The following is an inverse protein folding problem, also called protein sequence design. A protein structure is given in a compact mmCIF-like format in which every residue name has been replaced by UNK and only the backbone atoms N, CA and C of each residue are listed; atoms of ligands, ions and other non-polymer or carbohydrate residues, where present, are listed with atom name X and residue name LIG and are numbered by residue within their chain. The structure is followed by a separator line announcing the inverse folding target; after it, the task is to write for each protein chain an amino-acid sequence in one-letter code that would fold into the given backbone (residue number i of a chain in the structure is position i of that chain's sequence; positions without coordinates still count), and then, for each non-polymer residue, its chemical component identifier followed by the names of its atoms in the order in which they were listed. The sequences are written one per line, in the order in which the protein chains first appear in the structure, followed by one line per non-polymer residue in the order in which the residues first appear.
data_IF_493426592721
#
_entry.id   IF_493426592721
#
_cell.length_a   1.000
_cell.length_b   1.000
_cell.length_c   1.000
_cell.angle_alpha   90.00
_cell.angle_beta   90.00
_cell.angle_gamma   90.00
#
_symmetry.space_group_name_H-M   'P 1'
#
loop_
_entity.id
_entity.type
_entity.pdbx_description
1 polymer ?
#
# COMPACT_ATOMS: atom_id res chain seq x y z
N UNK A 1 -10.45 19.67 13.62
CA UNK A 1 -9.94 18.60 13.73
C UNK A 1 -9.54 18.35 12.99
N UNK A 2 -8.37 17.36 12.73
CA UNK A 2 -7.97 16.91 11.47
C UNK A 2 -7.99 15.27 11.67
N UNK A 3 -9.11 14.60 11.31
CA UNK A 3 -9.75 12.66 11.44
C UNK A 3 -8.29 12.37 10.81
N UNK A 4 -7.87 11.15 11.48
CA UNK A 4 -6.68 10.56 11.44
C UNK A 4 -7.14 9.05 11.43
N UNK A 5 -6.70 8.25 10.07
CA UNK A 5 -7.20 7.04 10.02
C UNK A 5 -6.21 6.19 10.16
N UNK A 6 -6.53 4.93 10.42
CA UNK A 6 -5.28 4.04 10.57
C UNK A 6 -5.35 3.59 9.51
N UNK A 7 -4.00 3.03 9.43
CA UNK A 7 -3.09 2.20 8.12
C UNK A 7 -4.17 1.20 7.04
N UNK A 8 -4.78 0.09 8.34
CA UNK A 8 -5.72 -0.55 7.90
C UNK A 8 -6.77 -0.19 7.43
N UNK A 9 -7.27 1.04 7.77
CA UNK A 9 -8.76 1.33 7.52
C UNK A 9 -9.23 2.08 5.89
N UNK A 10 -7.48 2.03 5.75
CA UNK A 10 -7.10 3.49 5.00
C UNK A 10 -6.75 2.39 3.29
N UNK A 11 -6.40 1.08 3.73
CA UNK A 11 -6.10 -0.20 3.08
C UNK A 11 -7.17 -0.64 2.19
N UNK A 12 -8.55 -0.91 3.28
CA UNK A 12 -9.85 -1.42 3.10
C UNK A 12 -10.47 -0.85 2.19
N UNK A 13 -10.63 0.84 2.56
CA UNK A 13 -11.35 1.92 1.73
C UNK A 13 -10.50 1.85 0.42
N UNK A 14 -8.99 1.39 0.01
CA UNK A 14 -8.44 1.82 -1.17
C UNK A 14 -8.77 0.87 -1.98
N UNK A 15 -8.53 -0.67 -1.28
CA UNK A 15 -8.97 -1.65 -2.05
C UNK A 15 -10.66 -2.09 -1.79
N UNK A 16 -11.30 -1.06 -2.15
CA UNK A 16 -12.83 -1.17 -2.14
C UNK A 16 -12.87 -0.16 -3.44
N UNK A 17 -12.05 0.83 -3.40
CA UNK A 17 -11.98 1.92 -4.58
C UNK A 17 -11.58 1.53 -5.48
N UNK A 18 -10.51 0.05 -5.50
CA UNK A 18 -9.94 -0.50 -6.55
C UNK A 18 -10.84 -1.44 -7.26
N UNK A 19 -11.85 -1.78 -6.63
CA UNK A 19 -12.95 -2.86 -7.13
C UNK A 19 -13.87 -2.45 -8.16
N UNK A 20 -13.47 -1.12 -8.26
CA UNK A 20 -14.75 -0.43 -9.03
C UNK A 20 -15.96 -0.53 -9.01
N UNK A 21 -16.68 -1.37 -7.94
CA UNK A 21 -17.71 -1.44 -7.76
C UNK A 21 -18.32 0.12 -7.11
N UNK A 22 -17.93 0.27 -6.50
CA UNK A 22 -18.68 1.87 -6.25
C UNK A 22 -17.55 2.86 -6.55
N UNK A 23 -18.18 4.10 -6.94
CA UNK A 23 -18.05 5.32 -7.08
C UNK A 23 -17.49 6.24 -5.85
N UNK A 24 -16.49 6.72 -6.29
CA UNK A 24 -15.53 7.50 -5.25
C UNK A 24 -16.20 8.36 -4.20
N UNK A 25 -17.69 9.30 -5.20
CA UNK A 25 -18.78 9.82 -4.29
C UNK A 25 -19.73 8.88 -3.59
N UNK A 26 -19.94 8.04 -4.14
CA UNK A 26 -20.49 7.01 -3.16
C UNK A 26 -19.72 6.46 -1.72
N UNK A 27 -18.53 6.10 -2.15
CA UNK A 27 -17.51 5.84 -1.08
C UNK A 27 -17.61 7.01 0.04
N UNK A 28 -17.58 8.08 -0.32
CA UNK A 28 -17.31 9.54 0.73
C UNK A 28 -18.43 9.46 1.22
N UNK A 29 -19.73 9.27 0.71
CA UNK A 29 -20.86 9.38 1.08
C UNK A 29 -20.90 8.16 2.36
N UNK A 30 -20.69 7.13 1.85
CA UNK A 30 -20.80 5.63 3.03
C UNK A 30 -19.46 5.78 4.29
N UNK A 31 -18.39 6.45 3.85
CA UNK A 31 -17.48 6.69 4.83
C UNK A 31 -17.10 7.68 5.57
N UNK A 32 -17.96 8.89 5.32
CA UNK A 32 -17.74 10.39 5.42
C UNK A 32 -16.05 10.61 5.06
N UNK A 33 -15.51 10.34 3.96
CA UNK A 33 -14.27 10.89 4.04
C UNK A 33 -14.61 11.63 2.99
N UNK A 34 -13.68 12.72 2.19
CA UNK A 34 -14.44 14.16 1.71
C UNK A 34 -13.07 12.94 0.35
N UNK A 35 -13.99 13.39 -0.77
CA UNK A 35 -13.89 12.56 -2.12
C UNK A 35 -11.99 12.88 -2.83
N UNK A 36 -11.45 13.72 -2.51
CA UNK A 36 -10.43 14.51 -2.77
C UNK A 36 -9.22 13.08 -2.00
N UNK A 37 -9.69 13.06 -0.73
CA UNK A 37 -8.82 12.50 0.65
C UNK A 37 -8.47 10.94 -0.28
N UNK A 38 -9.74 10.46 -0.86
CA UNK A 38 -9.92 9.25 -1.62
C UNK A 38 -8.89 8.89 -2.85
N UNK A 39 -9.06 9.86 -3.20
CA UNK A 39 -8.10 10.31 -4.41
C UNK A 39 -6.68 10.10 -4.35
N UNK A 40 -6.44 10.85 -3.36
CA UNK A 40 -5.49 10.65 -2.55
C UNK A 40 -4.40 9.58 -2.27
N UNK A 41 -5.38 9.11 -1.03
CA UNK A 41 -4.97 7.44 -1.12
C UNK A 41 -5.27 6.78 -2.33
N UNK A 42 -6.15 6.13 -3.20
CA UNK A 42 -5.51 5.97 -4.14
C UNK A 42 -3.94 6.30 -5.43
N UNK A 43 -3.74 7.44 -5.43
CA UNK A 43 -2.34 7.78 -6.10
C UNK A 43 -1.26 6.87 -4.69
N UNK A 44 -1.33 7.58 -3.35
CA UNK A 44 -0.23 6.69 -2.65
C UNK A 44 0.03 5.38 -2.86
N UNK A 45 -1.36 4.49 -2.46
CA UNK A 45 -1.33 3.37 -3.09
C UNK A 45 -0.49 2.96 -4.13
N UNK A 46 -1.55 3.29 -5.71
CA UNK A 46 -0.67 3.00 -6.82
C UNK A 46 0.88 3.32 -6.79
N UNK A 47 1.59 4.74 -6.48
CA UNK A 47 2.79 5.06 -6.25
C UNK A 47 3.92 3.39 -5.86
N UNK A 48 2.96 3.64 -4.91
CA UNK A 48 3.91 2.77 -3.43
C UNK A 48 3.42 1.26 -3.82
N UNK A 49 2.92 0.84 -4.08
CA UNK A 49 2.58 -0.51 -4.52
C UNK A 49 3.56 -1.29 -5.74
N UNK A 50 4.34 -0.69 -6.53
CA UNK A 50 5.39 -1.28 -7.21
C UNK A 50 6.49 -1.70 -6.03
N UNK A 51 6.91 -0.63 -5.32
CA UNK A 51 7.56 -0.01 -3.92
C UNK A 51 7.59 -2.18 -3.22
N UNK A 52 6.55 -2.06 -3.08
CA UNK A 52 6.05 -3.48 -2.17
C UNK A 52 6.25 -4.74 -2.90
N UNK A 53 6.05 -4.69 -3.78
CA UNK A 53 6.75 -6.19 -4.45
C UNK A 53 7.95 -5.96 -5.15
N UNK A 54 8.94 -4.74 -5.04
CA UNK A 54 10.48 -4.67 -5.60
C UNK A 54 10.83 -4.91 -4.14
N UNK A 55 10.44 -4.40 -3.16
CA UNK A 55 11.45 -4.39 -1.85
C UNK A 55 11.63 -6.78 -1.19
N UNK A 56 10.44 -7.35 -1.74
CA UNK A 56 10.63 -8.67 -1.95
C UNK A 56 12.09 -9.42 -2.57
N UNK A 57 12.07 -8.66 -3.74
CA UNK A 57 13.32 -8.83 -4.52
C UNK A 57 14.55 -8.37 -3.49
N UNK A 58 14.96 -6.77 -3.16
CA UNK A 58 16.21 -6.93 -2.97
C UNK A 58 16.13 -7.15 -1.45
N UNK A 59 15.33 -8.18 -0.33
CA UNK A 59 15.26 -8.93 0.64
C UNK A 59 15.39 -10.30 0.34
N UNK A 60 15.24 -10.89 -1.29
CA UNK A 60 15.59 -11.97 -1.37
C UNK A 60 17.25 -12.36 -2.05
N UNK A 61 17.20 -10.95 -2.54
CA UNK A 61 18.63 -10.74 -3.59
C UNK A 61 20.09 -10.58 -1.70
N UNK A 62 19.41 -10.21 -0.78
CA UNK A 62 20.12 -9.94 0.20
C UNK A 62 20.69 -11.04 1.15
N UNK A 63 19.80 -11.83 1.51
CA UNK A 63 19.81 -13.13 2.31
C UNK A 63 20.28 -13.87 1.48
N UNK A 64 20.86 -14.03 -0.29
CA UNK A 64 21.71 -14.87 -0.90
C UNK A 64 23.07 -14.61 -1.11
N UNK A 65 23.11 -12.97 -0.61
CA UNK A 65 24.48 -12.69 -0.64
C UNK A 65 25.04 -12.89 1.09
N UNK A 66 23.81 -12.99 1.75
CA UNK A 66 24.59 -13.34 3.41
C UNK A 66 24.58 -14.82 3.50
N UNK A 67 24.00 -15.75 2.72
CA UNK A 67 24.53 -16.89 2.47
C UNK A 67 25.65 -17.34 1.93
N UNK A 68 26.20 -16.30 0.72
CA UNK A 68 27.11 -16.76 0.02
C UNK A 68 28.25 -16.06 1.15
N UNK A 69 28.62 -15.53 1.89
CA UNK A 69 29.01 -14.32 2.86
C UNK A 69 29.49 -16.03 3.76
N UNK A 70 28.63 -16.67 4.34
CA UNK A 70 28.77 -17.58 5.08
C UNK A 70 29.64 -19.00 4.83
N UNK A 71 29.31 -19.30 3.03
CA UNK A 71 29.82 -20.18 3.01
C UNK A 71 31.30 -20.19 2.47
N UNK A 72 32.08 -18.74 1.68
CA UNK A 72 33.59 -18.70 1.99
C UNK A 72 34.29 -18.57 2.72
N UNK A 73 33.32 -18.57 4.26
CA UNK A 73 34.45 -18.32 5.71
C UNK A 73 34.82 -20.11 5.70
N UNK A 74 33.75 -21.01 5.26
CA UNK A 74 34.19 -22.74 5.69
C UNK A 74 34.77 -23.06 4.71
#
# INVERSE_FOLDING_TARGET
MRKQYSATYKAEIVKELLKEEKTLNQLAAETGIHPSQLKEWRKIVLTRLPELFSRNDQAMVDARNHEQQVTDLY
#
